data_IF_430937735384
#
_entry.id   IF_430937735384
#
_cell.length_a   1.000
_cell.length_b   1.000
_cell.length_c   1.000
_cell.angle_alpha   90.00
_cell.angle_beta   90.00
_cell.angle_gamma   90.00
#
_symmetry.space_group_name_H-M   'P 1'
#
loop_
_entity.id
_entity.type
_entity.pdbx_description
1 polymer ?
#
# COMPACT_ATOMS: atom_id res chain seq x y z
N UNK A 1 24.42 -5.57 -11.71
CA UNK A 1 23.78 -4.30 -12.05
C UNK A 1 22.79 -4.55 -11.27
N UNK A 2 21.84 -3.53 -11.12
CA UNK A 2 20.47 -3.39 -10.66
C UNK A 2 19.70 -3.50 -11.45
N UNK A 3 18.58 -4.10 -11.51
CA UNK A 3 17.25 -3.89 -12.71
C UNK A 3 16.82 -3.06 -12.18
N UNK A 4 16.68 -2.20 -13.23
CA UNK A 4 15.68 -1.38 -13.13
C UNK A 4 14.54 -1.38 -13.63
N UNK A 5 13.11 -1.21 -12.73
CA UNK A 5 11.78 -1.14 -13.04
C UNK A 5 11.43 0.22 -14.17
N UNK A 6 10.41 -0.38 -15.23
CA UNK A 6 10.05 0.62 -16.36
C UNK A 6 8.92 0.74 -16.35
N UNK A 7 7.87 1.48 -15.88
CA UNK A 7 6.57 1.60 -15.06
C UNK A 7 6.09 2.40 -16.89
N UNK A 8 5.02 1.90 -17.23
CA UNK A 8 4.06 2.09 -18.64
C UNK A 8 3.00 2.99 -18.00
N UNK A 9 2.60 3.41 -18.85
CA UNK A 9 0.90 4.46 -18.77
C UNK A 9 -0.11 3.71 -19.24
N UNK A 10 -0.75 2.98 -18.45
CA UNK A 10 -2.03 2.64 -18.69
C UNK A 10 -3.26 3.66 -18.72
N UNK A 11 -3.70 3.85 -19.59
CA UNK A 11 -4.60 4.86 -19.97
C UNK A 11 -6.16 4.06 -20.16
N UNK A 12 -6.86 4.37 -19.50
CA UNK A 12 -8.32 3.78 -19.93
C UNK A 12 -9.55 4.97 -19.35
N UNK A 13 -10.22 5.02 -20.26
CA UNK A 13 -11.93 5.68 -20.73
C UNK A 13 -12.84 5.29 -19.99
N UNK A 14 -13.04 5.66 -18.35
CA UNK A 14 -13.74 5.23 -17.05
C UNK A 14 -15.33 6.03 -17.61
N UNK A 15 -15.32 7.29 -18.00
CA UNK A 15 -16.85 7.44 -18.59
C UNK A 15 -16.51 8.83 -19.28
N UNK A 16 -17.46 8.60 -20.12
CA UNK A 16 -17.33 10.45 -21.12
C UNK A 16 -16.64 11.58 -20.74
N UNK A 17 -16.42 11.40 -19.34
CA UNK A 17 -15.67 12.83 -19.23
C UNK A 17 -14.52 12.72 -18.25
N UNK A 18 -13.72 10.80 -18.42
CA UNK A 18 -12.74 10.96 -17.65
C UNK A 18 -11.66 9.78 -17.82
N UNK A 19 -10.57 10.23 -18.60
CA UNK A 19 -9.40 9.01 -18.46
C UNK A 19 -9.25 8.85 -17.02
N UNK A 20 -8.85 7.52 -16.88
CA UNK A 20 -8.07 6.95 -15.84
C UNK A 20 -6.88 6.74 -16.51
N UNK A 21 -5.84 7.45 -16.31
CA UNK A 21 -4.11 7.44 -16.35
C UNK A 21 -3.46 6.78 -14.99
N UNK A 22 -3.06 5.41 -15.38
CA UNK A 22 -2.48 5.13 -14.65
C UNK A 22 -0.70 4.43 -14.48
N UNK A 23 -0.03 3.82 -13.90
CA UNK A 23 1.54 3.43 -14.19
C UNK A 23 1.01 1.41 -13.50
N UNK A 24 1.77 1.08 -14.90
CA UNK A 24 1.76 -0.55 -14.47
C UNK A 24 3.11 -0.96 -14.49
N UNK A 25 3.75 -1.60 -14.51
CA UNK A 25 5.06 -2.97 -14.84
C UNK A 25 5.01 -3.29 -15.86
N UNK A 26 6.05 -3.68 -16.98
CA UNK A 26 5.98 -4.33 -17.80
C UNK A 26 5.78 -6.35 -17.34
N UNK A 27 5.81 -7.07 -18.06
CA UNK A 27 5.55 -8.57 -18.22
C UNK A 27 7.19 -8.58 -17.90
N UNK A 28 8.11 -8.52 -17.97
CA UNK A 28 8.76 -8.98 -17.52
C UNK A 28 9.90 -8.05 -16.18
N UNK A 29 9.07 -6.69 -16.07
CA UNK A 29 9.24 -6.27 -14.71
C UNK A 29 8.85 -7.09 -13.09
N UNK A 30 7.50 -7.73 -13.74
CA UNK A 30 6.63 -8.55 -13.36
C UNK A 30 7.64 -9.94 -12.67
N UNK A 31 7.40 -10.37 -13.89
CA UNK A 31 8.60 -11.72 -13.22
C UNK A 31 9.45 -11.05 -12.41
N UNK A 32 10.17 -10.17 -12.63
CA UNK A 32 11.43 -10.44 -11.85
C UNK A 32 11.06 -9.43 -10.21
N UNK A 33 9.82 -9.08 -9.99
CA UNK A 33 9.52 -7.89 -8.66
C UNK A 33 8.62 -9.57 -8.32
N UNK A 34 8.01 -10.73 -8.72
CA UNK A 34 7.44 -11.48 -8.24
C UNK A 34 8.57 -12.24 -7.56
N UNK A 35 9.59 -12.69 -8.30
CA UNK A 35 10.24 -13.70 -7.40
C UNK A 35 11.22 -12.63 -6.30
N UNK A 36 11.34 -12.30 -6.44
CA UNK A 36 12.11 -10.77 -5.90
C UNK A 36 11.54 -10.44 -4.19
N UNK A 37 9.69 -10.29 -4.44
CA UNK A 37 9.07 -10.46 -3.41
C UNK A 37 8.41 -11.99 -2.99
N UNK A 38 8.98 -12.79 -3.55
CA UNK A 38 8.30 -14.17 -3.21
C UNK A 38 8.50 -14.57 -1.59
N UNK A 39 9.43 -13.76 -0.73
CA UNK A 39 9.52 -13.96 0.89
C UNK A 39 8.37 -13.66 1.35
N UNK A 40 7.57 -12.83 0.74
CA UNK A 40 6.41 -12.18 1.26
C UNK A 40 5.26 -13.04 1.48
N UNK A 41 5.10 -13.87 0.64
CA UNK A 41 4.21 -14.62 0.42
C UNK A 41 3.18 -14.09 -0.99
N UNK A 42 4.19 -13.78 -2.01
CA UNK A 42 3.99 -13.99 -3.16
C UNK A 42 4.13 -15.37 -3.99
N UNK A 43 2.64 -15.47 -4.37
CA UNK A 43 3.01 -17.26 -5.10
C UNK A 43 3.50 -17.13 -6.58
N UNK A 44 2.92 -16.28 -7.61
CA UNK A 44 3.21 -16.17 -8.88
C UNK A 44 2.26 -14.77 -9.66
N UNK A 45 2.69 -14.61 -10.37
CA UNK A 45 1.67 -13.49 -11.53
C UNK A 45 0.92 -14.14 -12.30
N UNK A 46 -0.21 -12.80 -12.84
CA UNK A 46 -0.99 -13.28 -14.00
C UNK A 46 -1.61 -12.14 -14.36
N UNK A 47 -1.93 -12.51 -15.70
CA UNK A 47 -2.26 -10.76 -16.58
C UNK A 47 -4.23 -11.05 -16.35
N UNK A 48 -4.50 -10.31 -15.00
CA UNK A 48 -5.96 -10.38 -15.14
C UNK A 48 -6.94 -9.05 -15.45
N UNK A 49 -8.28 -9.03 -15.19
CA UNK A 49 -9.09 -8.30 -15.24
C UNK A 49 -10.11 -8.24 -13.68
N UNK A 50 -10.40 -7.27 -13.61
CA UNK A 50 -11.31 -6.67 -11.94
C UNK A 50 -12.39 -5.66 -12.85
N UNK A 51 -13.30 -5.86 -12.21
CA UNK A 51 -14.40 -4.52 -11.78
C UNK A 51 -14.46 -4.18 -10.46
N UNK A 52 -14.71 -2.86 -10.29
CA UNK A 52 -14.77 -2.72 -8.52
C UNK A 52 -14.53 -1.25 -8.51
N UNK A 53 -14.89 -0.55 -7.40
CA UNK A 53 -14.52 0.91 -6.88
C UNK A 53 -13.28 0.79 -6.03
N UNK A 54 -12.64 1.37 -6.22
CA UNK A 54 -10.71 1.18 -5.44
C UNK A 54 -10.52 2.70 -5.58
N UNK A 55 -9.20 3.17 -4.15
CA UNK A 55 -9.07 4.05 -4.00
C UNK A 55 -8.24 5.24 -5.91
N UNK A 56 -7.96 4.07 -6.30
CA UNK A 56 -7.49 4.66 -8.01
C UNK A 56 -8.30 5.16 -8.59
N UNK A 57 -9.32 5.37 -8.20
CA UNK A 57 -10.81 6.39 -9.00
C UNK A 57 -11.02 7.34 -8.26
N UNK A 58 -10.59 6.90 -6.85
CA UNK A 58 -11.78 7.57 -5.57
C UNK A 58 -12.76 7.25 -5.81
N UNK A 59 -13.12 5.77 -6.08
CA UNK A 59 -14.34 5.04 -5.70
C UNK A 59 -15.13 5.27 -6.63
N UNK A 60 -15.07 5.82 -7.91
CA UNK A 60 -15.87 5.45 -9.15
C UNK A 60 -15.91 3.76 -9.54
N UNK A 61 -16.86 3.19 -9.70
CA UNK A 61 -16.89 1.92 -9.74
C UNK A 61 -16.31 2.02 -11.66
N UNK A 62 -15.40 1.18 -11.76
CA UNK A 62 -14.59 0.86 -13.18
C UNK A 62 -14.13 -0.53 -13.52
N UNK A 63 -14.21 -0.73 -14.61
CA UNK A 63 -13.37 -1.99 -15.35
C UNK A 63 -11.75 -1.54 -15.69
N UNK A 64 -11.12 -2.45 -14.83
CA UNK A 64 -9.74 -3.02 -15.65
C UNK A 64 -9.46 -4.21 -16.30
N UNK A 65 -8.85 -4.30 -17.34
CA UNK A 65 -8.35 -5.55 -18.34
C UNK A 65 -7.09 -5.77 -18.68
N UNK A 66 -6.54 -6.49 -18.03
CA UNK A 66 -5.20 -6.93 -19.05
C UNK A 66 -4.17 -6.69 -17.77
N UNK A 67 -4.49 -6.29 -16.87
CA UNK A 67 -3.35 -5.72 -16.00
C UNK A 67 -2.56 -6.89 -15.30
N UNK A 68 -1.24 -6.70 -15.13
CA UNK A 68 -0.23 -7.24 -14.55
C UNK A 68 -0.90 -7.61 -12.73
N UNK A 69 -1.09 -8.92 -12.21
CA UNK A 69 -1.38 -8.88 -10.97
C UNK A 69 -0.63 -10.04 -10.45
N UNK A 70 -0.37 -9.74 -9.07
CA UNK A 70 0.18 -10.64 -7.92
C UNK A 70 -0.62 -11.56 -7.45
N UNK A 71 0.00 -13.23 -7.38
CA UNK A 71 -1.11 -14.22 -6.39
C UNK A 71 -0.65 -13.66 -5.31
N UNK A 72 -1.33 -13.39 -4.13
CA UNK A 72 -0.62 -13.15 -3.10
C UNK A 72 -1.42 -14.05 -1.64
N UNK A 73 -0.38 -15.08 -0.81
CA UNK A 73 -1.25 -16.03 -0.04
C UNK A 73 -2.13 -16.94 -0.76
N UNK A 74 -2.54 -17.42 -1.58
CA UNK A 74 -3.33 -18.23 -2.57
C UNK A 74 -4.56 -17.53 -2.97
N UNK A 75 -5.21 -16.29 -1.90
CA UNK A 75 -6.11 -15.91 -1.94
C UNK A 75 -6.69 -14.55 -2.09
N UNK A 76 -5.78 -13.77 -2.52
CA UNK A 76 -5.62 -12.25 -2.72
C UNK A 76 -4.63 -12.03 -4.02
N UNK A 77 -5.06 -11.07 -5.04
CA UNK A 77 -5.22 -10.55 -6.28
C UNK A 77 -4.65 -9.12 -5.96
N UNK A 78 -3.29 -8.65 -5.78
CA UNK A 78 -2.84 -7.57 -5.60
C UNK A 78 -2.42 -6.75 -6.81
N UNK A 79 -3.31 -6.18 -7.86
CA UNK A 79 -3.26 -5.58 -8.87
C UNK A 79 -2.22 -4.51 -8.62
N UNK A 80 -0.61 -4.72 -10.15
CA UNK A 80 0.15 -4.00 -10.47
C UNK A 80 -0.29 -2.74 -11.18
N UNK A 81 -1.06 -1.59 -10.75
CA UNK A 81 -1.49 -0.56 -11.41
C UNK A 81 -1.81 0.32 -10.16
N UNK A 82 -0.89 1.61 -10.66
CA UNK A 82 -0.61 2.62 -9.26
C UNK A 82 -1.20 4.02 -10.02
N UNK A 83 -1.14 4.88 -9.40
CA UNK A 83 -1.78 6.45 -9.98
C UNK A 83 -0.74 7.17 -10.10
N UNK A 84 -0.32 7.64 -10.82
CA UNK A 84 0.81 8.55 -11.79
C UNK A 84 0.89 9.48 -11.10
N UNK A 85 1.76 9.19 -9.85
CA UNK A 85 2.15 10.19 -8.91
C UNK A 85 3.37 9.67 -8.36
N UNK A 86 4.31 11.16 -7.48
CA UNK A 86 5.20 10.73 -7.28
C UNK A 86 5.55 10.02 -6.30
N UNK A 87 5.22 9.72 -5.03
CA UNK A 87 5.16 8.24 -4.17
C UNK A 87 4.49 7.26 -4.87
N UNK A 88 4.27 6.71 -5.90
CA UNK A 88 4.16 5.42 -6.37
C UNK A 88 5.39 5.44 -7.28
N UNK A 89 6.15 6.54 -8.16
CA UNK A 89 7.47 6.37 -8.30
C UNK A 89 8.26 6.07 -7.78
N UNK A 90 8.31 6.12 -5.95
CA UNK A 90 9.35 5.59 -4.95
C UNK A 90 8.97 4.67 -4.99
N UNK A 91 7.75 3.49 -4.94
CA UNK A 91 7.93 2.49 -4.96
C UNK A 91 8.44 1.39 -5.63
N UNK A 92 9.44 2.03 -6.81
CA UNK A 92 10.23 1.55 -7.42
C UNK A 92 11.94 2.01 -7.72
N UNK A 93 11.99 3.33 -6.86
CA UNK A 93 12.88 3.34 -6.67
C UNK A 93 13.72 3.05 -5.21
N UNK A 94 12.40 3.37 -4.35
CA UNK A 94 13.09 2.66 -3.11
C UNK A 94 12.23 1.50 -2.59
N UNK A 95 13.16 0.11 -2.53
CA UNK A 95 13.07 -0.99 -2.16
C UNK A 95 12.15 -1.45 -0.66
N UNK A 96 12.24 -0.44 0.21
CA UNK A 96 12.20 -0.85 1.50
C UNK A 96 10.39 -0.72 1.79
N UNK A 97 9.96 0.24 0.47
CA UNK A 97 8.77 0.65 0.31
C UNK A 97 7.81 -0.21 0.48
N UNK A 98 8.43 -1.58 -0.91
CA UNK A 98 7.43 -3.07 -1.00
C UNK A 98 7.38 -3.59 0.19
N UNK A 99 8.55 -3.86 0.94
CA UNK A 99 8.89 -4.31 2.34
C UNK A 99 7.23 -3.82 3.56
N UNK A 100 7.59 -2.40 3.61
CA UNK A 100 5.93 -1.70 4.20
C UNK A 100 5.19 -1.53 3.67
N UNK A 101 4.93 -1.89 2.28
CA UNK A 101 3.89 -2.11 1.76
C UNK A 101 3.12 -3.90 2.03
N UNK A 102 3.60 -4.35 2.38
CA UNK A 102 3.68 -6.47 2.43
C UNK A 102 3.20 -6.32 3.85
N UNK A 103 3.92 -5.68 5.47
CA UNK A 103 4.13 -5.28 6.45
C UNK A 103 2.50 -4.53 6.55
N UNK A 104 2.02 -3.52 6.30
CA UNK A 104 0.67 -2.80 6.22
C UNK A 104 -0.41 -3.48 6.07
N UNK A 105 0.06 -4.28 4.56
CA UNK A 105 -1.17 -5.31 3.78
C UNK A 105 -1.43 -6.22 4.76
N UNK A 106 -0.36 -7.08 5.59
CA UNK A 106 -0.63 -7.95 6.26
C UNK A 106 -1.50 -7.60 7.76
N UNK A 107 -1.04 -6.40 8.25
CA UNK A 107 -1.72 -5.80 9.14
C UNK A 107 -3.35 -5.77 8.55
N UNK A 108 -3.53 -4.99 7.46
CA UNK A 108 -4.89 -4.45 7.38
C UNK A 108 -5.64 -6.26 7.47
N UNK A 109 -5.10 -6.87 6.65
CA UNK A 109 -5.83 -8.15 6.37
C UNK A 109 -6.39 -8.78 7.22
N UNK A 110 -5.18 -8.84 8.24
CA UNK A 110 -5.55 -10.03 10.13
C UNK A 110 -7.17 -8.90 10.62
N UNK A 111 -6.97 -7.47 10.70
CA UNK A 111 -7.59 -6.30 11.80
C UNK A 111 -8.68 -5.70 11.08
N UNK A 112 -8.12 -5.40 9.69
CA UNK A 112 -8.85 -4.23 8.94
C UNK A 112 -9.54 -4.74 7.64
N UNK A 113 -9.77 -5.92 6.61
CA UNK A 113 -9.84 -6.36 6.02
C UNK A 113 -10.39 -5.43 4.95
N UNK A 114 -11.64 -4.90 5.11
CA UNK A 114 -12.71 -3.89 4.14
C UNK A 114 -12.25 -3.08 3.89
N UNK A 115 -10.82 -2.20 4.00
CA UNK A 115 -9.91 -1.08 4.03
C UNK A 115 -9.10 -1.30 2.65
N UNK A 116 -8.31 -2.94 2.55
CA UNK A 116 -7.54 -2.95 1.41
C UNK A 116 -8.02 -3.63 0.39
N UNK A 117 -9.61 -4.34 0.28
CA UNK A 117 -10.42 -5.11 -0.29
C UNK A 117 -11.28 -4.20 -0.95
N UNK A 118 -11.08 -4.34 -2.72
CA UNK A 118 -11.91 -3.87 -3.32
C UNK A 118 -13.35 -4.31 -3.60
N UNK A 119 -14.03 -3.64 -3.39
CA UNK A 119 -15.26 -4.10 -3.59
C UNK A 119 -16.43 -4.46 -5.00
N UNK A 120 -15.49 -5.65 -5.07
CA UNK A 120 -16.00 -5.85 -6.92
C UNK A 120 -17.23 -6.09 -6.83
N UNK A 121 -18.13 -5.00 -8.03
CA UNK A 121 -19.36 -5.58 -8.85
C UNK A 121 -19.21 -6.95 -9.59
N UNK A 122 -18.60 -7.51 -9.81
CA UNK A 122 -18.63 -8.97 -10.89
C UNK A 122 -17.29 -9.49 -10.35
N UNK A 123 -17.98 -10.41 -9.44
CA UNK A 123 -17.14 -11.28 -8.70
C UNK A 123 -16.58 -12.71 -9.48
N UNK A 124 -15.35 -13.02 -9.54
CA UNK A 124 -14.73 -14.25 -10.19
C UNK A 124 -14.90 -14.81 -8.04
N UNK A 125 -15.65 -15.57 -8.40
CA UNK A 125 -16.14 -15.98 -6.62
C UNK A 125 -15.56 -16.52 -5.95
N UNK A 126 -13.68 -16.72 -6.30
CA UNK A 126 -12.85 -16.80 -5.21
C UNK A 126 -11.78 -16.61 -4.95
N UNK A 127 -11.53 -15.11 -5.49
CA UNK A 127 -10.27 -14.48 -4.94
C UNK A 127 -10.17 -13.42 -5.02
N UNK A 128 -10.51 -12.48 -3.79
CA UNK A 128 -10.56 -10.87 -3.48
C UNK A 128 -9.41 -10.19 -3.88
N UNK A 129 -9.40 -9.01 -4.29
CA UNK A 129 -8.64 -7.87 -5.21
C UNK A 129 -8.04 -7.56 -3.97
N UNK A 130 -7.08 -6.64 -3.45
CA UNK A 130 -6.41 -5.48 -2.74
C UNK A 130 -6.73 -4.09 -3.61
N UNK A 131 -6.65 -3.54 -2.84
CA UNK A 131 -6.59 -2.05 -3.46
C UNK A 131 -5.38 -1.34 -2.91
N UNK A 132 -4.60 -1.70 -3.98
CA UNK A 132 -3.02 -1.34 -4.02
C UNK A 132 -2.97 0.34 -4.02
N UNK A 133 -3.90 0.74 -4.49
CA UNK A 133 -3.73 2.25 -4.45
C UNK A 133 -3.76 2.81 -3.35
N UNK A 134 -5.11 2.42 -2.07
CA UNK A 134 -5.19 2.86 -0.92
C UNK A 134 -3.99 2.45 -0.06
N UNK A 135 -2.78 1.10 -0.33
CA UNK A 135 -2.05 1.01 0.36
C UNK A 135 -0.79 1.53 0.33
N UNK A 136 -0.54 2.18 -1.15
CA UNK A 136 1.01 2.91 -1.44
C UNK A 136 0.28 4.34 -1.03
N UNK A 137 -1.05 5.12 -1.33
CA UNK A 137 -1.18 6.22 -0.13
C UNK A 137 -1.21 6.23 1.31
N UNK A 138 -1.72 5.03 2.16
CA UNK A 138 -1.34 4.87 3.48
C UNK A 138 0.16 5.04 3.79
N UNK A 139 1.33 3.84 2.80
CA UNK A 139 2.49 4.15 2.65
C UNK A 139 3.15 5.28 2.95
N UNK A 140 2.76 6.58 2.11
CA UNK A 140 2.93 7.55 1.93
C UNK A 140 3.21 8.54 3.01
N UNK A 141 1.83 8.32 3.42
CA UNK A 141 1.40 9.26 4.61
C UNK A 141 2.31 9.04 6.32
N UNK A 142 2.58 7.38 6.19
CA UNK A 142 3.80 6.63 6.88
C UNK A 142 4.92 6.99 6.66
N UNK A 143 5.21 7.08 5.13
CA UNK A 143 7.33 7.27 4.70
C UNK A 143 7.65 8.54 4.80
N UNK A 144 6.33 9.48 4.54
CA UNK A 144 6.53 11.09 3.82
C UNK A 144 5.86 11.56 4.81
N UNK A 145 5.09 11.69 5.53
CA UNK A 145 4.26 12.27 6.14
C UNK A 145 4.74 12.32 7.62
N UNK A 146 4.82 11.21 8.23
CA UNK A 146 4.53 10.64 9.97
C UNK A 146 6.45 10.87 10.28
N UNK A 147 7.06 9.60 9.12
CA UNK A 147 8.05 9.19 9.65
C UNK A 147 9.29 10.85 10.37
N UNK A 148 9.71 11.92 10.05
CA UNK A 148 9.70 13.25 10.46
C UNK A 148 9.27 13.53 12.12
N UNK A 149 8.06 13.54 12.06
CA UNK A 149 8.07 13.61 13.76
C UNK A 149 7.88 12.64 14.15
N UNK A 150 7.72 11.46 13.88
CA UNK A 150 7.38 9.86 14.86
C UNK A 150 9.01 9.99 14.96
N UNK A 151 9.98 10.22 14.41
CA UNK A 151 11.44 10.19 15.15
C UNK A 151 12.08 11.13 16.28
N UNK A 152 11.29 12.18 16.07
CA UNK A 152 11.14 12.82 17.36
C UNK A 152 10.59 12.79 18.74
N UNK A 153 9.54 11.76 18.75
CA UNK A 153 8.97 12.22 20.02
C UNK A 153 9.75 10.67 21.38
N UNK A 154 9.75 11.55 22.46
CA UNK A 154 10.66 10.43 23.43
C UNK A 154 9.98 9.56 24.12
N UNK A 155 8.26 9.46 24.31
CA UNK A 155 7.62 9.16 24.91
C UNK A 155 6.07 9.00 24.06
N UNK A 156 5.44 7.80 24.24
CA UNK A 156 3.76 7.58 23.85
C UNK A 156 3.20 8.50 24.16
N UNK A 157 3.33 9.50 25.02
CA UNK A 157 2.29 10.48 25.25
C UNK A 157 2.27 11.80 24.43
N UNK A 158 3.64 11.94 23.89
CA UNK A 158 4.07 12.79 22.70
C UNK A 158 3.21 12.63 21.28
N UNK A 159 3.40 11.25 21.17
CA UNK A 159 2.88 10.62 20.17
C UNK A 159 1.37 10.71 20.10
N UNK A 160 0.67 10.31 21.38
CA UNK A 160 -0.80 10.23 21.70
C UNK A 160 -1.11 11.74 21.01
N UNK A 161 -0.47 12.64 21.23
CA UNK A 161 -1.45 14.17 21.37
C UNK A 161 -1.32 14.76 19.68
N UNK A 162 0.41 13.82 19.22
CA UNK A 162 -0.03 14.11 17.50
C UNK A 162 -1.12 13.43 16.73
N UNK A 163 -0.85 12.21 17.41
CA UNK A 163 -1.66 11.63 15.97
C UNK A 163 -3.49 11.71 16.50
N UNK A 164 -3.67 12.09 17.78
CA UNK A 164 -4.92 12.91 17.54
C UNK A 164 -5.44 13.87 16.81
N UNK A 165 -4.23 14.66 16.13
CA UNK A 165 -4.58 15.64 15.23
C UNK A 165 -4.25 15.20 13.95
N UNK A 166 -3.47 14.34 13.56
CA UNK A 166 -3.02 13.85 12.18
C UNK A 166 -3.36 12.31 11.98
N UNK A 167 -4.15 11.51 12.96
CA UNK A 167 -4.83 10.02 12.62
C UNK A 167 -4.01 9.66 11.94
N UNK A 168 -2.81 9.21 12.33
CA UNK A 168 -1.92 8.52 11.45
C UNK A 168 -2.70 6.65 11.64
N UNK A 169 -2.80 6.05 12.70
CA UNK A 169 -3.13 4.93 13.69
C UNK A 169 -5.02 5.20 13.13
N UNK A 170 -5.03 4.25 12.66
CA UNK A 170 -6.57 4.11 11.57
C UNK A 170 -7.43 3.37 13.00
N UNK A 171 -7.84 4.23 14.42
CA UNK A 171 -8.68 3.66 15.08
C UNK A 171 -10.18 3.92 14.85
N UNK A 172 -10.19 3.71 13.70
CA UNK A 172 -11.89 4.11 12.78
C UNK A 172 -12.68 5.16 12.99
N UNK A 173 -13.83 5.13 12.39
CA UNK A 173 -14.55 6.34 12.17
C UNK A 173 -15.89 5.82 13.35
N UNK A 174 -16.35 6.34 14.44
CA UNK A 174 -17.81 6.11 14.65
C UNK A 174 -18.59 7.29 14.10
N UNK A 175 -19.82 7.18 13.47
CA UNK A 175 -20.40 8.25 13.04
C UNK A 175 -20.84 9.79 13.89
N UNK A 176 -20.21 9.73 14.66
CA UNK A 176 -20.30 11.05 15.98
C UNK A 176 -18.46 11.46 16.25
N UNK A 177 -17.76 10.49 16.32
CA UNK A 177 -16.45 11.00 16.29
C UNK A 177 -15.33 10.59 15.94
N UNK A 178 -14.25 10.38 15.36
CA UNK A 178 -13.31 9.59 15.24
C UNK A 178 -12.50 9.49 16.47
N UNK A 179 -12.48 8.05 16.75
CA UNK A 179 -11.71 7.30 17.86
C UNK A 179 -10.26 7.54 18.19
N UNK A 180 -9.91 8.27 19.16
CA UNK A 180 -8.99 8.03 19.44
C UNK A 180 -8.05 6.63 19.80
N UNK A 181 -6.64 7.34 19.51
CA UNK A 181 -5.65 5.58 19.86
C UNK A 181 -5.60 5.39 21.17
N UNK A 182 -6.20 3.95 21.18
CA UNK A 182 -5.99 3.24 22.49
C UNK A 182 -4.69 2.40 22.69
N UNK A 183 -3.77 2.81 23.70
CA UNK A 183 -2.54 1.55 23.80
C UNK A 183 -3.04 0.49 24.46
N UNK A 184 -4.09 0.28 25.30
CA UNK A 184 -4.70 -0.99 25.77
C UNK A 184 -5.52 -1.88 24.26
N UNK A 185 -5.65 -1.11 23.56
CA UNK A 185 -6.29 -2.20 22.12
C UNK A 185 -5.09 -2.43 21.35
N UNK A 186 -5.26 -3.95 21.07
CA UNK A 186 -4.20 -4.82 20.22
C UNK A 186 -4.10 -4.08 18.99
N UNK A 187 -5.27 -4.14 18.57
CA UNK A 187 -5.16 -3.56 16.95
C UNK A 187 -4.26 -2.03 16.71
N UNK A 188 -4.93 -0.85 17.85
CA UNK A 188 -4.08 -0.07 17.41
C UNK A 188 -2.65 -0.06 17.93
N UNK A 189 -2.28 -0.74 18.90
CA UNK A 189 -0.96 -0.63 19.67
C UNK A 189 -0.09 -1.83 18.25
N UNK A 190 -0.88 -2.88 17.80
CA UNK A 190 0.03 -3.28 16.45
C UNK A 190 -0.03 -2.82 14.95
N UNK A 191 -0.98 -1.78 15.19
CA UNK A 191 -1.03 -0.95 13.89
C UNK A 191 0.42 0.17 14.14
N UNK A 192 0.60 0.67 15.41
CA UNK A 192 1.53 1.71 15.73
C UNK A 192 3.03 1.11 15.81
N UNK A 193 2.99 -0.40 15.79
CA UNK A 193 4.51 -1.30 15.56
C UNK A 193 5.05 -1.36 14.37
N UNK A 194 3.57 -2.14 13.20
CA UNK A 194 3.58 -1.63 11.65
C UNK A 194 4.14 -0.77 11.10
N UNK A 195 3.87 0.90 11.75
CA UNK A 195 4.30 1.79 11.29
C UNK A 195 5.54 1.99 11.43
N UNK A 196 5.91 1.85 12.98
CA UNK A 196 7.12 2.07 13.45
C UNK A 196 8.27 1.17 12.74
N UNK A 197 7.90 0.06 12.57
CA UNK A 197 8.55 -0.80 11.54
C UNK A 197 9.16 -0.38 10.29
N UNK A 198 8.15 0.17 9.73
CA UNK A 198 8.06 1.17 7.96
C UNK A 198 8.48 2.27 8.51
N UNK A 199 8.80 3.16 9.00
CA UNK A 199 9.61 4.17 9.58
C UNK A 199 11.38 3.63 9.70
N UNK A 200 11.06 2.46 10.43
CA UNK A 200 12.31 1.98 10.25
C UNK A 200 13.35 1.81 9.59
N UNK A 201 12.45 0.98 8.43
CA UNK A 201 12.81 0.43 6.82
C UNK A 201 13.72 1.89 6.27
N UNK A 202 12.67 2.83 6.57
CA UNK A 202 13.08 4.02 6.34
C UNK A 202 14.45 4.50 6.27
N UNK A 203 14.42 4.74 8.03
CA UNK A 203 15.62 5.26 7.92
C UNK A 203 16.68 4.60 7.94
N UNK A 204 16.67 3.18 7.96
CA UNK A 204 17.75 2.03 7.73
C UNK A 204 18.22 2.26 6.46
N UNK A 205 17.56 1.96 5.42
CA UNK A 205 17.52 2.60 3.59
C UNK A 205 18.59 3.99 3.76
N UNK A 206 18.06 4.61 4.11
CA UNK A 206 18.85 5.96 4.29
C UNK A 206 20.60 5.93 4.88
N UNK A 207 20.39 5.73 5.65
CA UNK A 207 21.47 5.45 6.17
C UNK A 207 22.87 4.48 5.28
N UNK A 208 22.01 3.69 4.98
CA UNK A 208 22.92 2.68 3.80
C UNK A 208 23.25 3.48 2.31
N UNK A 209 21.93 4.08 2.08
CA UNK A 209 22.52 5.15 1.04
C UNK A 209 23.60 6.24 1.12
N UNK A 210 23.71 6.59 2.00
CA UNK A 210 24.88 7.30 2.80
C UNK A 210 26.29 6.67 3.56
N UNK A 211 26.69 4.90 3.03
CA UNK A 211 27.36 4.72 3.32
C UNK A 211 27.54 3.74 4.98
N UNK A 212 26.44 3.94 5.43
CA UNK A 212 26.67 3.84 6.54
C UNK A 212 26.15 1.98 7.13
N UNK A 213 27.14 1.26 7.64
CA UNK A 213 26.73 -0.16 8.07
C UNK A 213 25.72 -0.01 8.98
N UNK A 214 24.26 -0.89 8.77
CA UNK A 214 23.33 -0.96 9.56
C UNK A 214 22.67 -1.71 10.04
#
# INVERSE_FOLDING_TARGET
MVHKIHTIVHHKIISDFRLLSGLTVSIEDCAYLTKTFQKYGIDDYYISNYQGNSYLTRYVDYFIDGIPCWKYKKQYLIPLIFRDMPDTQKMFTDMYRWEGFFILLDWYLKYNPEKVLIKCSKKNKKIEVIDTAFLVFRLWEICDGAAFPMANFNNLSEFEQWNQVFHLIDTGKSFKRTKEFDATKVEDLTQLEAVLTIIKLKYQALLQKQGYQV
#
